data_IF_820992796192
#
_entry.id   IF_820992796192
#
_cell.length_a   1.000
_cell.length_b   1.000
_cell.length_c   1.000
_cell.angle_alpha   90.00
_cell.angle_beta   90.00
_cell.angle_gamma   90.00
#
_symmetry.space_group_name_H-M   'P 1'
#
loop_
_entity.id
_entity.type
_entity.pdbx_description
1 polymer ?
#
# COMPACT_ATOMS: atom_id res chain seq x y z
N UNK A 1 12.98 -5.13 -3.83
CA UNK A 1 13.22 -5.73 -2.68
C UNK A 1 13.49 -7.33 -3.11
N UNK A 2 12.27 -8.15 -3.18
CA UNK A 2 12.89 -9.67 -3.88
C UNK A 2 14.09 -9.56 -4.96
N UNK A 3 14.16 -9.24 -6.02
CA UNK A 3 15.09 -9.02 -6.85
C UNK A 3 16.15 -8.93 -6.30
N UNK A 4 16.50 -8.03 -5.67
CA UNK A 4 17.77 -7.62 -4.96
C UNK A 4 17.85 -8.90 -3.86
N UNK A 5 17.35 -9.13 -3.26
CA UNK A 5 17.62 -10.37 -2.36
C UNK A 5 18.26 -11.90 -3.16
N UNK A 6 17.50 -12.08 -4.29
CA UNK A 6 17.63 -13.57 -5.33
C UNK A 6 19.26 -12.72 -5.96
N UNK A 7 19.58 -11.76 -5.95
CA UNK A 7 20.79 -11.26 -6.39
C UNK A 7 21.88 -10.68 -5.68
N UNK A 8 21.78 -11.45 -4.61
CA UNK A 8 22.58 -11.51 -3.72
C UNK A 8 22.88 -9.97 -3.22
N UNK A 9 22.21 -9.03 -3.25
CA UNK A 9 22.28 -7.78 -2.83
C UNK A 9 21.37 -7.41 -1.37
N UNK A 10 21.98 -8.09 -0.59
CA UNK A 10 20.95 -8.09 0.63
C UNK A 10 20.95 -6.89 1.36
N UNK A 11 22.03 -5.74 1.30
CA UNK A 11 21.95 -4.54 1.80
C UNK A 11 21.42 -3.65 1.13
N UNK A 12 20.64 -3.80 -0.45
CA UNK A 12 19.47 -3.25 -1.14
C UNK A 12 18.76 -3.67 -0.61
N UNK A 13 18.02 -5.44 -0.53
CA UNK A 13 17.08 -5.83 -0.21
C UNK A 13 16.71 -4.84 1.33
N UNK A 14 17.54 -5.04 2.35
CA UNK A 14 16.74 -4.55 3.53
C UNK A 14 16.73 -3.23 3.38
N UNK A 15 17.06 -2.42 2.60
CA UNK A 15 17.15 -0.75 2.59
C UNK A 15 15.52 -0.83 1.89
N UNK A 16 15.19 -1.40 0.86
CA UNK A 16 14.28 -1.43 -0.13
C UNK A 16 12.69 -2.19 1.20
N UNK A 17 12.72 -2.88 1.82
CA UNK A 17 12.08 -3.64 2.77
C UNK A 17 11.86 -2.43 4.35
N UNK A 18 12.99 -1.91 4.76
CA UNK A 18 12.80 -1.00 5.67
C UNK A 18 11.52 -0.18 5.21
N UNK A 19 11.97 0.52 3.98
CA UNK A 19 11.05 1.37 3.22
C UNK A 19 10.16 1.28 3.38
N UNK A 20 9.20 -0.11 2.88
CA UNK A 20 8.03 -0.41 2.36
C UNK A 20 7.66 -0.82 3.71
N UNK A 21 8.18 -1.25 5.27
CA UNK A 21 7.64 -1.73 6.31
C UNK A 21 6.94 -0.86 6.61
N UNK A 22 6.74 0.67 6.93
CA UNK A 22 5.23 1.33 7.62
C UNK A 22 3.96 0.60 6.63
N UNK A 23 4.18 0.61 5.05
CA UNK A 23 3.14 0.04 4.71
C UNK A 23 2.78 -1.07 4.80
N UNK A 24 3.74 -1.91 5.16
CA UNK A 24 3.67 -3.40 5.57
C UNK A 24 2.86 -4.02 7.31
N UNK A 25 2.97 -2.86 7.80
CA UNK A 25 2.42 -2.90 9.06
C UNK A 25 1.07 -1.87 9.09
N UNK A 26 0.67 -1.32 8.34
CA UNK A 26 -0.28 -0.33 8.12
C UNK A 26 -1.27 -1.41 7.02
N UNK A 27 -1.11 -2.21 6.07
CA UNK A 27 -2.20 -3.12 5.23
C UNK A 27 -2.63 -4.09 6.55
N UNK A 28 -1.86 -4.63 7.58
CA UNK A 28 -2.32 -5.19 8.99
C UNK A 28 -2.42 -5.04 9.85
N UNK A 29 -3.43 -3.38 10.30
CA UNK A 29 -4.14 -3.26 11.03
C UNK A 29 -5.33 -3.88 11.31
N UNK A 30 -5.73 -4.40 10.62
CA UNK A 30 -7.12 -5.24 10.68
C UNK A 30 -7.24 -6.53 10.23
N UNK A 31 -8.46 -6.63 9.80
CA UNK A 31 -8.17 -8.18 8.73
C UNK A 31 -8.13 -8.18 7.75
N UNK A 32 -7.12 -8.87 6.71
CA UNK A 32 -6.85 -8.87 5.48
C UNK A 32 -7.84 -9.27 5.04
N UNK A 33 -8.76 -9.41 3.41
CA UNK A 33 -7.87 -7.95 2.66
C UNK A 33 -8.66 -6.50 2.63
N UNK A 34 -9.14 -6.71 3.79
CA UNK A 34 -9.67 -5.44 4.26
C UNK A 34 -8.98 -4.07 3.63
N UNK A 35 -7.86 -4.28 4.65
CA UNK A 35 -7.04 -2.55 4.71
C UNK A 35 -6.11 -2.48 2.95
N UNK A 36 -5.97 -3.39 2.48
CA UNK A 36 -5.21 -3.41 1.16
C UNK A 36 -6.56 -2.87 0.07
N UNK A 37 -7.88 -3.58 0.07
CA UNK A 37 -8.38 -3.25 -0.68
C UNK A 37 -9.06 -1.64 -0.28
N UNK A 38 -9.37 -0.94 0.66
CA UNK A 38 -9.31 0.18 1.17
C UNK A 38 -8.34 0.76 0.41
N UNK A 39 -6.88 0.78 0.67
CA UNK A 39 -5.93 1.31 0.11
C UNK A 39 -5.80 1.49 -1.21
N UNK A 40 -6.17 0.42 -2.16
CA UNK A 40 -6.44 0.27 -3.36
C UNK A 40 -7.65 1.26 -4.22
N UNK A 41 -8.49 1.28 -3.59
CA UNK A 41 -9.62 2.47 -3.89
C UNK A 41 -9.35 3.75 -3.83
N UNK A 42 -8.52 3.85 -2.59
CA UNK A 42 -8.04 5.35 -2.52
C UNK A 42 -6.71 5.89 -3.79
N UNK A 43 -5.92 4.82 -3.89
CA UNK A 43 -5.34 4.83 -5.08
C UNK A 43 -5.96 4.87 -6.27
N UNK A 44 -7.30 4.75 -6.45
CA UNK A 44 -8.20 4.79 -7.84
C UNK A 44 -8.13 3.53 -8.63
N UNK A 45 -7.49 2.15 -7.74
CA UNK A 45 -8.19 0.90 -8.14
C UNK A 45 -9.05 0.38 -8.08
N UNK A 46 -10.15 -0.24 -9.09
CA UNK A 46 -11.42 -0.58 -9.02
C UNK A 46 -11.43 -2.30 -8.23
N UNK A 47 -11.35 -2.24 -7.13
CA UNK A 47 -11.02 -3.73 -6.38
C UNK A 47 -12.70 -3.77 -5.49
N UNK A 48 -13.59 -2.96 -5.78
CA UNK A 48 -14.55 -3.06 -4.76
C UNK A 48 -14.75 -2.83 -3.21
N UNK A 49 -16.08 -3.37 -2.95
CA UNK A 49 -15.72 -3.37 -1.16
C UNK A 49 -15.22 -4.81 -1.03
N UNK A 50 -15.08 -5.41 0.38
CA UNK A 50 -15.11 -6.72 0.85
C UNK A 50 -16.54 -6.80 0.82
N UNK A 51 -16.60 -8.60 0.96
CA UNK A 51 -18.01 -9.22 0.98
C UNK A 51 -18.03 -9.71 2.57
N UNK A 52 -19.13 -9.83 3.07
CA UNK A 52 -19.32 -10.52 4.24
C UNK A 52 -18.68 -12.19 3.98
N UNK A 53 -18.32 -12.32 5.35
CA UNK A 53 -18.11 -11.67 6.54
C UNK A 53 -17.12 -10.66 6.77
N UNK A 54 -16.45 -10.40 5.77
CA UNK A 54 -15.96 -9.06 5.83
C UNK A 54 -16.46 -7.89 6.22
N UNK A 55 -16.32 -6.85 7.11
CA UNK A 55 -16.74 -5.30 6.69
C UNK A 55 -15.48 -4.57 6.70
N UNK A 56 -16.02 -3.16 5.66
CA UNK A 56 -15.16 -2.46 5.75
C UNK A 56 -14.28 -1.44 6.63
N UNK A 57 -13.09 -1.25 6.22
CA UNK A 57 -12.94 -0.33 7.69
C UNK A 57 -13.37 0.75 8.39
N UNK A 58 -13.10 0.92 9.41
CA UNK A 58 -13.96 2.16 9.73
C UNK A 58 -13.46 3.55 9.56
N UNK A 59 -13.44 4.62 9.94
CA UNK A 59 -13.23 6.18 9.90
C UNK A 59 -11.75 6.41 9.89
N UNK A 60 -11.68 5.56 11.39
CA UNK A 60 -9.63 6.18 12.15
C UNK A 60 -8.97 5.41 11.35
N UNK A 61 -9.42 3.98 10.95
CA UNK A 61 -8.48 3.09 10.21
C UNK A 61 -8.52 3.37 8.67
N UNK A 62 -9.16 4.22 8.12
CA UNK A 62 -9.41 5.04 6.62
C UNK A 62 -8.56 6.23 6.53
N UNK A 63 -8.71 6.89 7.79
CA UNK A 63 -7.85 8.18 7.76
C UNK A 63 -5.71 7.48 8.18
N UNK A 64 -6.02 6.38 8.89
CA UNK A 64 -4.63 6.12 9.26
C UNK A 64 -3.94 5.55 7.91
N UNK A 65 -4.71 4.82 7.04
CA UNK A 65 -4.16 4.12 5.74
C UNK A 65 -4.19 5.41 5.05
N UNK A 66 -5.44 6.51 5.20
CA UNK A 66 -4.72 7.85 3.88
C UNK A 66 -3.62 8.94 4.21
N UNK A 67 -3.61 8.69 5.58
CA UNK A 67 -2.25 9.36 6.06
C UNK A 67 -1.01 8.97 5.64
N UNK A 68 -0.50 7.75 5.67
CA UNK A 68 0.58 7.05 5.25
C UNK A 68 0.52 6.82 3.70
N UNK A 69 -0.46 6.49 2.92
CA UNK A 69 -0.60 6.51 1.69
C UNK A 69 -0.11 7.30 1.05
N UNK A 70 0.04 8.79 2.02
CA UNK A 70 0.16 10.32 1.46
C UNK A 70 1.63 10.59 1.97
N UNK A 71 1.74 10.29 2.51
CA UNK A 71 3.29 10.32 3.56
C UNK A 71 4.51 9.57 2.70
N UNK A 72 4.02 8.66 1.67
CA UNK A 72 4.75 7.42 0.98
C UNK A 72 4.12 7.69 -0.50
N UNK A 73 3.95 8.83 -0.92
CA UNK A 73 3.50 9.20 -2.07
C UNK A 73 2.73 8.11 -3.05
N UNK A 74 1.90 7.38 -2.37
CA UNK A 74 1.16 6.03 -3.10
C UNK A 74 -0.31 6.49 -3.40
N UNK A 75 -0.91 7.62 -3.22
CA UNK A 75 -1.99 8.25 -3.87
C UNK A 75 -1.95 8.38 -5.47
N UNK A 76 -1.14 8.20 -6.04
CA UNK A 76 -1.00 8.25 -7.34
C UNK A 76 -1.39 7.01 -8.05
N UNK A 77 -2.86 7.35 -8.42
CA UNK A 77 -3.34 6.27 -9.08
C UNK A 77 -3.49 6.38 -10.40
N UNK A 78 -3.21 5.32 -10.95
CA UNK A 78 -4.10 5.39 -12.95
C UNK A 78 -3.67 6.53 -13.58
N UNK A 79 -3.00 7.35 -13.82
CA UNK A 79 -3.18 8.51 -14.28
C UNK A 79 -1.87 9.46 -14.13
N UNK A 80 -0.99 9.27 -13.08
CA UNK A 80 0.25 9.69 -12.97
C UNK A 80 1.57 9.50 -13.17
N UNK A 81 1.78 7.94 -13.66
CA UNK A 81 3.12 7.37 -14.07
C UNK A 81 3.48 7.09 -15.03
N UNK A 82 3.10 7.88 -16.25
CA UNK A 82 3.25 8.11 -17.48
C UNK A 82 4.07 9.78 -18.41
N UNK A 83 3.64 10.68 -17.44
CA UNK A 83 4.46 12.10 -17.54
C UNK A 83 4.91 12.80 -17.05
N UNK A 84 6.10 12.20 -16.16
CA UNK A 84 7.03 12.98 -15.73
C UNK A 84 8.54 12.46 -15.77
N UNK A 85 8.88 12.01 -16.68
CA UNK A 85 10.24 11.58 -16.86
C UNK A 85 10.75 12.08 -18.60
N UNK A 86 10.36 13.04 -18.68
CA UNK A 86 11.05 13.60 -20.30
C UNK A 86 12.29 14.64 -19.61
#
# INVERSE_FOLDING_TARGET
>A
MVNAFISGNVTLAKNIHLGLYPFFKCIFITTNPVPIKCALNMAGWPVGAPRLPLVETNQQEKEFIRGLMDSMELLQGIGAGLNSRS
#
